data_IF_879894198820
#
_entry.id   IF_879894198820
#
_cell.length_a   1.000
_cell.length_b   1.000
_cell.length_c   1.000
_cell.angle_alpha   90.00
_cell.angle_beta   90.00
_cell.angle_gamma   90.00
#
_symmetry.space_group_name_H-M   'P 1'
#
loop_
_entity.id
_entity.type
_entity.pdbx_description
1 polymer ?
#
# COMPACT_ATOMS: atom_id res chain seq x y z
N UNK A 1 -15.17 17.05 -11.33
CA UNK A 1 -13.84 17.43 -11.30
C UNK A 1 -12.62 16.84 -11.30
N UNK A 2 -11.75 17.55 -12.41
CA UNK A 2 -10.53 16.43 -12.56
C UNK A 2 -9.55 16.81 -11.86
N UNK A 3 -9.03 15.83 -10.64
CA UNK A 3 -7.85 16.06 -9.81
C UNK A 3 -7.07 16.84 -10.86
N UNK A 4 -6.65 18.29 -9.94
CA UNK A 4 -5.34 18.31 -10.31
C UNK A 4 -3.96 17.58 -10.18
N UNK A 5 -3.01 16.58 -10.49
CA UNK A 5 -2.06 16.40 -10.77
C UNK A 5 -1.12 16.99 -10.29
N UNK A 6 -0.33 17.39 -10.11
CA UNK A 6 0.74 18.24 -9.80
C UNK A 6 1.93 17.98 -10.70
N UNK A 7 2.20 18.55 -11.79
CA UNK A 7 3.37 18.52 -12.73
C UNK A 7 4.87 18.65 -12.19
N UNK A 8 5.17 17.86 -11.25
CA UNK A 8 6.45 18.55 -10.15
C UNK A 8 7.21 17.40 -11.12
N UNK A 9 8.56 17.91 -11.62
CA UNK A 9 9.33 17.31 -12.08
C UNK A 9 10.09 16.22 -10.61
N UNK A 10 9.46 15.84 -9.56
CA UNK A 10 10.75 15.21 -8.62
C UNK A 10 10.48 13.85 -8.75
N UNK A 11 10.32 13.18 -9.81
CA UNK A 11 10.28 11.79 -9.97
C UNK A 11 11.73 11.34 -9.38
N UNK A 12 11.71 9.89 -8.73
CA UNK A 12 13.13 9.88 -8.26
C UNK A 12 13.36 8.18 -9.04
N UNK A 13 14.36 7.99 -9.04
CA UNK A 13 14.68 6.40 -10.07
C UNK A 13 13.77 5.25 -8.68
N UNK A 14 13.83 4.22 -9.17
CA UNK A 14 13.27 3.53 -8.24
C UNK A 14 14.52 2.49 -7.50
N UNK A 15 15.70 3.14 -8.12
CA UNK A 15 17.19 2.79 -6.95
C UNK A 15 17.38 3.54 -6.23
N UNK A 16 17.03 4.68 -6.66
CA UNK A 16 17.45 5.46 -5.43
C UNK A 16 16.59 5.97 -4.10
N UNK A 17 15.31 5.52 -4.56
CA UNK A 17 14.32 5.32 -3.94
C UNK A 17 14.52 3.89 -2.72
N UNK A 18 15.10 2.83 -3.51
CA UNK A 18 15.11 2.01 -2.79
C UNK A 18 16.39 2.00 -1.79
N UNK A 19 17.40 2.48 -2.09
CA UNK A 19 18.38 3.21 -0.81
C UNK A 19 17.92 3.91 0.04
N UNK A 20 16.82 5.16 -0.30
CA UNK A 20 16.37 5.95 0.27
C UNK A 20 15.64 5.51 1.93
N UNK A 21 14.88 4.28 1.23
CA UNK A 21 13.83 3.03 2.31
C UNK A 21 15.20 2.05 3.18
N UNK A 22 15.85 1.51 2.79
CA UNK A 22 17.03 1.25 3.06
C UNK A 22 17.51 1.48 4.59
N UNK A 23 18.15 3.20 3.97
CA UNK A 23 18.71 4.44 5.31
C UNK A 23 17.41 4.28 6.35
N UNK A 24 16.06 4.91 6.21
CA UNK A 24 15.22 4.82 6.47
C UNK A 24 15.08 3.91 7.87
N UNK A 25 14.81 2.51 7.41
CA UNK A 25 14.84 1.10 8.17
C UNK A 25 16.08 1.19 9.19
N UNK A 26 16.93 0.99 8.63
CA UNK A 26 18.24 1.30 9.11
C UNK A 26 18.21 2.22 10.53
N UNK A 27 17.79 3.91 10.30
CA UNK A 27 17.71 4.86 11.46
C UNK A 27 16.54 4.53 12.25
N UNK A 28 15.01 3.82 11.41
CA UNK A 28 14.10 3.88 12.53
C UNK A 28 13.91 2.41 13.11
N UNK A 29 15.43 1.40 13.08
CA UNK A 29 15.18 -0.47 13.76
C UNK A 29 14.11 -0.83 13.49
N UNK A 30 13.54 -1.72 14.63
CA UNK A 30 12.54 -2.69 14.20
C UNK A 30 11.13 -2.22 14.73
N UNK A 31 10.33 -1.66 13.60
CA UNK A 31 8.75 -1.21 14.21
C UNK A 31 7.99 -2.05 14.02
N UNK A 32 7.51 -2.26 15.38
CA UNK A 32 6.24 -2.47 14.84
C UNK A 32 5.21 -2.43 14.42
N UNK A 33 4.84 -2.31 12.74
CA UNK A 33 4.10 -1.50 11.60
C UNK A 33 2.48 -2.59 12.75
N UNK A 34 1.44 -2.16 13.10
CA UNK A 34 0.49 -2.62 13.38
C UNK A 34 -0.18 -2.45 12.13
N UNK A 35 -0.24 -4.28 11.99
CA UNK A 35 -0.76 -4.81 11.00
C UNK A 35 -2.27 -4.59 11.11
N UNK A 36 -2.72 -3.43 9.97
CA UNK A 36 -4.31 -3.46 10.05
C UNK A 36 -5.23 -5.52 10.12
N UNK A 37 -5.81 -5.30 11.02
CA UNK A 37 -6.28 -6.51 11.11
C UNK A 37 -7.41 -7.43 10.33
N UNK A 38 -7.68 -6.12 9.59
CA UNK A 38 -8.94 -6.78 8.78
C UNK A 38 -10.31 -6.61 9.33
N UNK A 39 -10.59 -6.46 10.51
CA UNK A 39 -11.55 -6.55 10.77
C UNK A 39 -12.65 -6.03 10.80
N UNK A 40 -12.44 -4.79 10.64
CA UNK A 40 -13.15 -3.94 10.24
C UNK A 40 -13.60 -3.50 8.85
N UNK A 41 -13.93 -4.60 8.12
CA UNK A 41 -14.22 -4.64 6.42
C UNK A 41 -16.14 -4.44 6.53
N UNK A 42 -16.12 -3.52 5.52
CA UNK A 42 -17.48 -2.97 5.32
C UNK A 42 -17.73 -4.15 4.64
N UNK A 43 -19.38 -4.59 4.50
CA UNK A 43 -20.73 -5.33 3.74
C UNK A 43 -19.81 -5.59 2.28
N UNK A 44 -19.89 -3.85 1.07
CA UNK A 44 -19.38 -4.16 0.12
C UNK A 44 -17.74 -4.60 -0.02
N UNK A 45 -17.24 -4.74 1.20
CA UNK A 45 -15.47 -5.04 1.08
C UNK A 45 -15.55 -6.71 1.47
N UNK A 46 -16.43 -7.09 1.84
CA UNK A 46 -17.05 -8.33 2.37
C UNK A 46 -16.85 -9.50 0.90
N UNK A 47 -18.42 -8.61 0.20
CA UNK A 47 -18.84 -9.34 -0.85
C UNK A 47 -17.57 -9.27 -2.05
N UNK A 48 -16.90 -8.06 -2.54
CA UNK A 48 -15.91 -8.43 -2.58
C UNK A 48 -15.45 -9.23 -3.00
N UNK A 49 -14.45 -9.47 -1.62
CA UNK A 49 -13.78 -10.72 -1.49
C UNK A 49 -14.60 -12.20 -1.72
N UNK A 50 -15.57 -12.16 -1.52
CA UNK A 50 -16.25 -13.46 -1.66
C UNK A 50 -16.40 -13.73 -3.10
N UNK A 51 -16.67 -12.46 -4.27
CA UNK A 51 -16.37 -12.35 -4.99
C UNK A 51 -15.25 -12.84 -5.91
N UNK A 52 -13.91 -12.78 -5.00
CA UNK A 52 -12.99 -12.42 -6.02
C UNK A 52 -12.77 -13.97 -5.78
N UNK A 53 -13.01 -15.06 -4.43
CA UNK A 53 -13.07 -16.09 -4.21
C UNK A 53 -13.60 -16.99 -4.42
N UNK A 54 -14.78 -17.05 -5.21
CA UNK A 54 -15.73 -17.22 -6.07
C UNK A 54 -15.19 -17.72 -7.68
N UNK A 55 -14.16 -16.62 -8.09
CA UNK A 55 -13.48 -17.37 -9.14
C UNK A 55 -11.87 -17.79 -9.19
N UNK A 56 -11.95 -18.39 -7.72
CA UNK A 56 -10.54 -19.20 -7.62
C UNK A 56 -9.33 -17.68 -7.52
N UNK A 57 -9.66 -16.92 -7.14
CA UNK A 57 -8.67 -15.61 -6.94
C UNK A 57 -8.28 -15.61 -4.99
N UNK A 58 -6.98 -15.25 -4.88
CA UNK A 58 -7.01 -15.37 -3.24
C UNK A 58 -6.39 -13.57 -3.08
N UNK A 59 -6.73 -13.20 -2.41
CA UNK A 59 -6.45 -11.65 -1.85
C UNK A 59 -6.03 -11.45 -0.48
#
# INVERSE_FOLDING_TARGET
MALQTSNSPRGMSLASFGQSVARRREMLGDIAMPRNSGLRRTDSKIALLAAIENVGGSW
#
